data_IF_221960066196
#
_entry.id   IF_221960066196
#
_cell.length_a   1.000
_cell.length_b   1.000
_cell.length_c   1.000
_cell.angle_alpha   90.00
_cell.angle_beta   90.00
_cell.angle_gamma   90.00
#
_symmetry.space_group_name_H-M   'P 1'
#
loop_
_entity.id
_entity.type
_entity.pdbx_description
1 polymer ?
#
# COMPACT_ATOMS: atom_id res chain seq x y z
N UNK A 1 16.51 17.23 10.44
CA UNK A 1 15.35 16.56 10.38
C UNK A 1 14.93 16.61 8.92
N UNK A 2 14.73 15.15 8.71
CA UNK A 2 13.86 14.17 7.13
C UNK A 2 12.59 15.12 7.00
N UNK A 3 12.57 16.23 5.96
CA UNK A 3 11.41 16.61 6.00
C UNK A 3 10.58 16.41 4.11
N UNK A 4 9.75 15.39 4.18
CA UNK A 4 9.16 14.90 3.19
C UNK A 4 8.12 16.31 2.70
N UNK A 5 8.44 16.65 1.16
CA UNK A 5 7.84 17.29 0.13
C UNK A 5 6.25 17.08 0.04
N UNK A 6 6.23 15.88 -0.56
CA UNK A 6 5.11 15.79 -1.19
C UNK A 6 5.30 13.88 -1.69
N UNK A 7 4.22 13.11 -1.96
CA UNK A 7 4.48 11.95 -1.72
C UNK A 7 3.55 11.29 -3.09
N UNK A 8 3.91 10.73 -3.94
CA UNK A 8 2.98 10.31 -5.32
C UNK A 8 2.50 8.54 -5.70
N UNK A 9 1.76 8.35 -5.94
CA UNK A 9 1.38 6.91 -6.40
C UNK A 9 2.12 7.17 -8.15
N UNK A 10 2.43 6.26 -8.68
CA UNK A 10 2.50 6.37 -9.65
C UNK A 10 2.88 4.55 -10.34
N UNK A 11 2.85 4.33 -11.56
CA UNK A 11 3.62 3.22 -11.90
C UNK A 11 4.53 3.20 -13.31
N UNK A 12 5.99 2.73 -13.21
CA UNK A 12 6.89 3.24 -14.09
C UNK A 12 6.45 3.20 -15.38
N UNK A 13 5.94 2.03 -15.57
CA UNK A 13 5.17 1.67 -17.06
C UNK A 13 3.79 2.07 -17.14
N UNK A 14 3.52 3.12 -16.49
CA UNK A 14 2.12 3.50 -17.20
C UNK A 14 2.14 4.97 -16.99
N UNK A 15 1.47 6.03 -17.90
CA UNK A 15 1.12 7.38 -17.52
C UNK A 15 -0.13 7.40 -16.99
N UNK A 16 -0.90 8.65 -16.08
CA UNK A 16 -2.45 8.50 -15.64
C UNK A 16 -3.04 9.20 -17.23
N UNK A 17 -1.87 9.98 -18.02
CA UNK A 17 -2.38 10.24 -19.31
C UNK A 17 -3.01 8.92 -20.33
N UNK A 18 -2.84 7.82 -20.30
CA UNK A 18 -2.94 6.37 -20.65
C UNK A 18 -4.37 6.05 -19.94
N UNK A 19 -4.19 5.91 -18.35
CA UNK A 19 -5.15 5.44 -17.71
C UNK A 19 -5.35 6.10 -16.10
N UNK A 20 -5.74 5.67 -15.45
CA UNK A 20 -5.98 6.48 -13.74
C UNK A 20 -5.55 4.70 -13.27
N UNK A 21 -4.29 5.43 -12.53
CA UNK A 21 -3.48 4.58 -11.88
C UNK A 21 -4.56 3.54 -11.02
N UNK A 22 -4.99 4.26 -10.09
CA UNK A 22 -6.34 3.69 -9.64
C UNK A 22 -7.69 3.81 -10.18
N UNK A 23 -8.10 2.77 -10.15
CA UNK A 23 -9.57 2.53 -10.21
C UNK A 23 -11.00 2.14 -9.03
N UNK A 24 -12.27 2.77 -9.90
CA UNK A 24 -12.94 3.39 -8.79
C UNK A 24 -13.70 1.66 -8.14
N UNK A 25 -13.49 1.08 -9.20
CA UNK A 25 -14.13 -0.39 -8.90
C UNK A 25 -13.21 -1.83 -9.46
N UNK A 26 -12.80 -2.88 -8.93
CA UNK A 26 -11.82 -4.06 -8.82
C UNK A 26 -12.79 -5.25 -9.35
N UNK A 27 -11.98 -6.07 -10.19
CA UNK A 27 -12.68 -7.31 -10.45
C UNK A 27 -12.20 -8.27 -9.17
N UNK A 28 -13.21 -9.05 -8.03
CA UNK A 28 -12.81 -9.90 -7.38
C UNK A 28 -12.61 -11.48 -7.94
N UNK A 29 -11.71 -12.04 -7.24
CA UNK A 29 -11.78 -13.64 -7.10
C UNK A 29 -11.78 -14.28 -6.21
N UNK A 30 -12.93 -15.56 -5.73
CA UNK A 30 -12.69 -16.38 -4.40
C UNK A 30 -11.90 -16.91 -4.35
N UNK A 31 -11.10 -17.24 -3.33
CA UNK A 31 -9.85 -18.34 -3.02
C UNK A 31 -11.16 -19.29 -2.29
N UNK A 32 -10.27 -20.34 -1.86
CA UNK A 32 -10.92 -21.70 -0.76
C UNK A 32 -10.67 -20.38 0.14
N UNK A 33 -11.82 -21.00 1.57
CA UNK A 33 -11.98 -20.56 2.71
C UNK A 33 -13.57 -19.30 2.15
N UNK A 34 -13.58 -19.16 1.80
CA UNK A 34 -14.60 -17.32 1.21
C UNK A 34 -13.33 -16.35 1.24
N UNK A 35 -12.23 -16.39 1.03
CA UNK A 35 -11.38 -15.09 1.14
C UNK A 35 -11.40 -14.46 0.02
N UNK A 36 -11.76 -13.07 -0.30
CA UNK A 36 -12.28 -12.60 -1.40
C UNK A 36 -10.79 -11.51 -2.07
N UNK A 37 -10.07 -12.03 -2.89
CA UNK A 37 -8.82 -11.42 -3.17
C UNK A 37 -9.24 -10.25 -4.46
N UNK A 38 -8.96 -8.97 -4.54
CA UNK A 38 -8.75 -8.20 -5.62
C UNK A 38 -7.61 -8.23 -6.64
N UNK A 39 -8.38 -8.91 -8.07
CA UNK A 39 -7.17 -9.00 -8.91
C UNK A 39 -6.85 -8.19 -9.87
N UNK A 40 -7.42 -7.09 -10.15
CA UNK A 40 -6.97 -6.06 -11.17
C UNK A 40 -6.60 -4.67 -10.20
N UNK A 41 -6.23 -4.89 -8.81
CA UNK A 41 -5.63 -3.81 -8.06
C UNK A 41 -3.79 -3.68 -8.54
N UNK A 42 -3.39 -2.19 -9.00
CA UNK A 42 -4.22 -0.46 -9.21
C UNK A 42 -5.12 -0.98 -10.22
N UNK A 43 -4.16 -1.66 -11.49
CA UNK A 43 -4.81 -1.70 -12.52
C UNK A 43 -3.98 -2.73 -13.51
N UNK A 44 -4.72 -3.35 -14.52
CA UNK A 44 -4.26 -4.34 -15.28
C UNK A 44 -3.47 -3.76 -16.44
N UNK A 45 -2.46 -2.86 -16.54
CA UNK A 45 -1.59 -3.19 -17.37
C UNK A 45 -0.22 -4.12 -17.81
N UNK A 46 0.16 -4.41 -18.53
CA UNK A 46 -0.13 -3.85 -20.21
C UNK A 46 -1.70 -4.47 -20.86
N UNK A 47 -2.40 -5.77 -19.86
CA UNK A 47 -3.41 -6.58 -20.32
C UNK A 47 -4.23 -7.07 -19.51
N UNK A 48 -5.51 -6.98 -19.39
CA UNK A 48 -6.15 -7.44 -18.68
C UNK A 48 -6.59 -8.98 -18.60
N UNK A 49 -6.06 -10.01 -17.96
CA UNK A 49 -6.11 -11.21 -18.08
C UNK A 49 -7.78 -11.67 -17.19
N UNK A 50 -8.42 -12.67 -17.85
CA UNK A 50 -9.69 -13.27 -17.51
C UNK A 50 -9.32 -14.12 -16.82
N UNK A 51 -10.29 -14.13 -15.74
CA UNK A 51 -10.45 -15.18 -14.60
C UNK A 51 -8.68 -15.18 -13.57
N UNK A 52 -8.00 -14.55 -14.16
CA UNK A 52 -6.50 -14.58 -13.09
C UNK A 52 -6.30 -13.48 -12.69
N UNK A 53 -5.03 -13.32 -11.68
CA UNK A 53 -4.39 -11.83 -11.40
C UNK A 53 -3.77 -11.25 -12.08
N UNK A 54 -4.25 -10.06 -12.63
CA UNK A 54 -3.98 -9.24 -13.36
C UNK A 54 -3.09 -7.76 -13.05
N UNK A 55 -3.22 -7.61 -11.38
CA UNK A 55 -2.79 -6.35 -10.73
C UNK A 55 -1.45 -6.35 -10.50
N UNK A 56 -0.72 -5.00 -10.58
CA UNK A 56 0.23 -4.84 -10.57
C UNK A 56 0.93 -4.20 -9.10
N UNK A 57 2.21 -4.09 -9.60
CA UNK A 57 2.45 -2.91 -8.14
C UNK A 57 2.39 -1.55 -7.87
N UNK A 58 2.53 -1.08 -6.98
CA UNK A 58 2.37 0.34 -6.89
C UNK A 58 3.89 1.08 -6.63
N UNK A 59 4.34 2.10 -6.90
CA UNK A 59 5.42 3.19 -7.13
C UNK A 59 4.53 4.46 -5.99
N UNK A 60 5.64 4.11 -5.25
CA UNK A 60 5.62 5.85 -4.49
C UNK A 60 7.10 6.22 -4.35
N UNK A 61 6.56 7.49 -4.92
CA UNK A 61 7.78 8.43 -5.39
C UNK A 61 7.66 9.30 -4.37
N UNK A 62 8.36 9.74 -3.13
CA UNK A 62 8.79 10.43 -1.65
C UNK A 62 9.58 11.42 -2.19
N UNK A 63 9.29 12.84 -2.23
CA UNK A 63 10.20 13.84 -2.37
C UNK A 63 10.96 14.67 -1.28
N UNK A 64 11.64 15.27 -1.48
CA UNK A 64 12.46 16.02 -0.39
C UNK A 64 13.06 17.08 0.19
N UNK A 65 13.03 17.77 1.15
CA UNK A 65 13.51 19.40 0.75
C UNK A 65 14.93 19.27 0.51
N UNK A 66 15.68 18.38 1.08
CA UNK A 66 16.89 18.05 0.43
C UNK A 66 17.52 16.75 0.26
N UNK A 67 18.71 16.79 -0.31
CA UNK A 67 19.26 15.35 -0.56
C UNK A 67 19.83 14.97 0.59
N UNK A 68 19.06 13.55 0.73
CA UNK A 68 19.39 13.07 2.11
C UNK A 68 21.00 12.36 1.60
N UNK A 69 21.79 12.20 3.18
CA UNK A 69 22.92 11.40 3.23
C UNK A 69 22.39 9.93 3.22
N UNK A 70 23.26 8.98 2.23
CA UNK A 70 23.03 7.63 2.44
C UNK A 70 22.69 7.01 3.39
N UNK A 71 23.48 7.12 4.64
CA UNK A 71 23.19 7.23 5.81
C UNK A 71 21.76 6.95 6.92
N UNK A 72 20.80 8.21 6.26
CA UNK A 72 19.62 8.62 6.48
C UNK A 72 18.71 7.90 5.46
N UNK A 73 19.12 7.35 3.90
CA UNK A 73 18.29 7.06 3.15
C UNK A 73 18.08 5.68 3.48
N UNK A 74 19.04 4.17 3.98
CA UNK A 74 18.99 3.19 4.12
C UNK A 74 18.01 3.51 5.35
N UNK A 75 17.97 4.31 6.30
CA UNK A 75 16.59 3.98 7.30
C UNK A 75 15.79 4.76 7.43
N UNK A 76 15.20 4.80 6.07
CA UNK A 76 14.14 5.28 5.71
C UNK A 76 13.15 3.99 5.33
N UNK A 77 12.30 4.22 5.83
CA UNK A 77 10.69 3.10 5.53
C UNK A 77 9.36 4.00 4.93
N UNK A 78 8.72 3.37 4.18
CA UNK A 78 7.52 3.81 3.64
C UNK A 78 6.83 2.47 4.16
N UNK A 79 5.79 2.97 4.80
CA UNK A 79 4.36 1.71 4.45
C UNK A 79 2.92 2.34 4.03
N UNK A 80 2.31 1.30 3.89
CA UNK A 80 0.46 2.01 3.30
C UNK A 80 -0.34 1.38 4.27
N UNK A 81 -1.09 1.92 4.29
CA UNK A 81 -2.79 1.23 5.24
C UNK A 81 -3.76 0.81 4.13
N UNK A 82 -4.82 0.04 4.07
CA UNK A 82 -5.96 -0.08 3.73
C UNK A 82 -6.92 0.49 4.42
N UNK A 83 -7.39 1.52 4.49
CA UNK A 83 -8.24 2.29 5.15
C UNK A 83 -9.94 1.66 4.38
N UNK A 84 -10.67 1.00 4.96
CA UNK A 84 -12.22 1.09 4.68
C UNK A 84 -12.86 2.78 4.23
N UNK A 85 -13.22 3.12 2.93
CA UNK A 85 -13.55 4.45 2.60
C UNK A 85 -15.35 4.94 3.50
N UNK A 86 -16.23 4.03 4.13
CA UNK A 86 -17.06 4.15 4.86
C UNK A 86 -17.54 2.80 5.97
N UNK A 87 -17.38 3.08 6.49
CA UNK A 87 -17.72 2.17 8.18
C UNK A 87 -19.44 1.99 7.76
N UNK A 88 -19.59 1.02 6.84
CA UNK A 88 -21.09 1.01 6.64
C UNK A 88 -21.42 0.24 7.95
N UNK A 89 -22.45 0.48 8.43
CA UNK A 89 -22.35 -0.73 9.52
C UNK A 89 -23.07 -2.23 8.91
N UNK A 90 -22.24 -3.36 9.01
CA UNK A 90 -22.87 -4.32 8.48
C UNK A 90 -24.28 -4.38 9.18
N UNK A 91 -25.67 -4.18 8.41
CA UNK A 91 -26.79 -4.48 9.12
C UNK A 91 -27.77 -4.88 7.55
N UNK A 92 -28.87 -5.73 8.07
CA UNK A 92 -29.55 -5.42 9.43
C UNK A 92 -29.15 -7.25 10.50
N UNK A 93 -29.06 -6.45 11.60
CA UNK A 93 -29.12 -7.19 12.82
C UNK A 93 -30.04 -8.24 12.41
N UNK A 94 -29.52 -9.93 13.06
CA UNK A 94 -29.86 -11.15 13.11
C UNK A 94 -29.09 -11.96 13.82
N UNK A 95 -27.81 -11.93 13.90
CA UNK A 95 -27.25 -12.90 14.93
C UNK A 95 -26.89 -12.83 15.91
N UNK A 96 -27.41 -13.68 16.73
CA UNK A 96 -26.86 -13.34 18.53
C UNK A 96 -25.19 -13.14 18.46
N UNK A 97 -24.96 -12.29 19.76
CA UNK A 97 -23.97 -12.09 19.86
C UNK A 97 -23.18 -13.54 20.48
N UNK A 98 -21.98 -13.67 19.51
CA UNK A 98 -20.79 -14.44 20.24
C UNK A 98 -19.39 -13.63 20.45
N UNK A 99 -19.81 -14.29 21.95
CA UNK A 99 -18.63 -13.48 22.99
C UNK A 99 -17.27 -13.71 22.62
N UNK A 100 -16.71 -12.86 21.92
CA UNK A 100 -14.98 -13.20 21.89
C UNK A 100 -14.47 -12.60 20.43
N UNK A 101 -15.20 -10.97 20.32
CA UNK A 101 -14.14 -9.92 19.11
C UNK A 101 -13.86 -8.91 19.97
N UNK A 102 -13.09 -9.03 20.86
CA UNK A 102 -12.75 -7.76 21.59
C UNK A 102 -11.20 -7.27 20.99
N UNK A 103 -10.49 -7.73 19.69
CA UNK A 103 -9.61 -7.09 19.37
C UNK A 103 -9.15 -6.07 18.12
N UNK A 104 -10.53 -5.46 17.69
CA UNK A 104 -10.11 -4.88 16.99
C UNK A 104 -10.89 -3.46 16.50
N UNK A 105 -11.14 -3.04 17.67
CA UNK A 105 -11.76 -1.59 17.58
C UNK A 105 -10.78 -0.53 17.53
N UNK A 106 -9.78 -0.56 17.18
CA UNK A 106 -8.32 0.51 17.10
C UNK A 106 -8.59 0.30 15.67
N UNK A 107 -8.44 -0.46 14.73
CA UNK A 107 -8.52 -0.10 13.46
C UNK A 107 -9.43 0.38 12.53
N UNK A 108 -10.77 0.95 13.34
CA UNK A 108 -11.34 1.52 12.46
C UNK A 108 -11.05 3.02 12.39
N UNK A 109 -10.14 3.80 12.36
CA UNK A 109 -9.76 4.74 13.01
C UNK A 109 -9.43 5.81 11.45
N UNK A 110 -9.71 6.25 10.93
CA UNK A 110 -9.13 7.10 9.87
C UNK A 110 -8.17 7.78 9.87
N UNK A 111 -7.17 7.43 9.61
CA UNK A 111 -5.74 8.81 10.06
C UNK A 111 -6.16 9.90 8.95
N UNK A 112 -5.33 10.91 9.55
CA UNK A 112 -5.37 12.43 9.20
C UNK A 112 -3.91 12.14 8.35
N UNK A 113 -4.15 13.22 7.47
CA UNK A 113 -2.57 13.86 6.87
C UNK A 113 -1.70 14.47 7.95
N UNK A 114 -0.45 14.45 7.90
CA UNK A 114 0.49 14.60 9.22
C UNK A 114 0.43 14.22 10.42
N UNK A 115 -0.44 13.01 10.92
CA UNK A 115 -0.46 12.64 11.97
C UNK A 115 0.49 11.52 12.47
N UNK A 116 1.06 11.34 13.41
CA UNK A 116 2.14 10.53 14.25
C UNK A 116 1.79 9.09 14.73
N UNK A 117 2.02 8.19 13.81
CA UNK A 117 1.53 7.14 14.35
C UNK A 117 2.70 6.15 14.92
N UNK A 118 2.09 5.63 16.31
CA UNK A 118 3.20 4.12 16.16
C UNK A 118 3.29 2.89 14.92
N UNK A 119 4.51 2.91 14.49
CA UNK A 119 3.85 1.59 13.51
C UNK A 119 4.64 -0.18 14.27
N UNK A 120 3.49 -0.50 14.04
CA UNK A 120 4.06 -2.33 14.77
C UNK A 120 5.99 -2.62 14.53
N UNK A 121 6.02 -2.91 15.51
CA UNK A 121 7.63 -3.69 15.61
C UNK A 121 7.41 -4.60 14.50
N UNK A 122 6.55 -5.62 14.08
CA UNK A 122 6.53 -6.47 13.16
C UNK A 122 6.58 -6.78 11.47
N UNK A 123 6.78 -4.79 11.33
CA UNK A 123 7.10 -4.07 10.22
C UNK A 123 8.36 -4.02 9.49
N UNK A 124 9.01 -3.75 11.55
CA UNK A 124 10.72 -3.55 11.30
C UNK A 124 11.29 -4.98 11.51
N UNK A 125 10.68 -5.78 11.53
CA UNK A 125 11.72 -7.10 11.50
C UNK A 125 11.45 -7.48 10.18
N UNK A 126 12.87 -8.17 10.19
CA UNK A 126 13.93 -8.59 8.31
C UNK A 126 13.01 -10.31 8.00
N UNK A 127 12.34 -11.28 9.26
CA UNK A 127 12.15 -12.15 8.81
C UNK A 127 10.96 -12.37 8.43
N UNK A 128 10.80 -13.62 8.34
CA UNK A 128 9.69 -14.23 7.03
C UNK A 128 8.29 -13.54 6.95
N UNK A 129 7.85 -12.30 6.23
CA UNK A 129 6.67 -11.73 6.91
C UNK A 129 5.63 -12.47 7.01
N UNK A 130 5.08 -12.41 7.75
CA UNK A 130 3.94 -13.48 8.29
C UNK A 130 2.81 -12.55 7.44
N UNK A 131 2.08 -12.54 6.54
CA UNK A 131 0.69 -11.63 6.24
C UNK A 131 -0.59 -11.60 6.66
N UNK A 132 -0.74 -11.91 8.01
CA UNK A 132 -1.70 -11.90 8.72
C UNK A 132 -1.78 -11.33 10.31
N UNK A 133 -0.63 -10.59 10.50
CA UNK A 133 -0.42 -9.47 11.33
C UNK A 133 -0.74 -8.34 11.26
N UNK A 134 -0.66 -7.25 10.32
CA UNK A 134 -0.67 -6.25 10.20
C UNK A 134 -1.48 -5.80 9.09
N UNK A 135 -2.45 -4.44 9.74
CA UNK A 135 -2.78 -4.03 8.22
C UNK A 135 -1.74 -2.63 7.36
N UNK A 136 -0.77 -2.52 7.90
CA UNK A 136 0.54 -1.59 7.36
C UNK A 136 0.97 -2.93 6.47
N UNK A 137 1.42 -2.69 5.06
CA UNK A 137 2.08 -3.04 4.05
C UNK A 137 3.32 -2.16 3.92
N UNK A 138 4.60 -2.78 4.14
CA UNK A 138 5.55 -1.77 4.09
C UNK A 138 6.32 -2.14 3.00
N UNK A 139 6.39 -0.80 2.17
CA UNK A 139 7.23 -0.84 0.88
C UNK A 139 8.52 -1.33 0.67
N UNK A 140 9.16 -1.96 -0.72
CA UNK A 140 10.39 -2.18 -0.67
C UNK A 140 10.79 -1.29 -1.42
N UNK A 141 12.28 -0.64 -1.13
CA UNK A 141 13.22 0.12 -1.88
C UNK A 141 13.31 0.04 -3.10
N UNK A 142 12.89 0.95 -4.43
CA UNK A 142 13.42 0.15 -5.65
C UNK A 142 14.63 0.07 -5.96
N UNK A 143 15.78 -0.78 -6.66
CA UNK A 143 16.91 -1.20 -7.27
C UNK A 143 17.06 0.66 -7.51
N UNK A 144 18.72 0.46 -7.67
CA UNK A 144 19.48 1.91 -7.74
C UNK A 144 19.22 2.52 -9.45
N UNK A 145 19.03 1.70 -10.60
CA UNK A 145 18.37 1.29 -11.76
C UNK A 145 17.42 2.25 -12.12
N UNK A 146 16.45 1.65 -11.38
CA UNK A 146 15.20 2.31 -11.56
C UNK A 146 14.93 3.68 -10.74
N UNK A 147 15.69 3.81 -10.03
CA UNK A 147 16.14 5.44 -9.64
C UNK A 147 16.51 6.58 -10.49
N UNK A 148 17.35 5.81 -10.75
CA UNK A 148 17.96 6.60 -12.20
C UNK A 148 17.43 7.32 -13.26
N UNK A 149 16.26 6.66 -13.62
CA UNK A 149 15.21 6.48 -14.86
C UNK A 149 14.26 8.14 -14.53
N UNK A 150 13.91 8.55 -13.65
CA UNK A 150 13.48 9.72 -13.31
C UNK A 150 14.00 11.13 -13.19
N UNK A 151 14.15 12.35 -13.19
CA UNK A 151 14.98 13.43 -13.43
C UNK A 151 15.66 13.39 -12.01
N UNK A 152 17.26 13.63 -12.29
CA UNK A 152 18.06 13.05 -10.94
C UNK A 152 17.71 14.54 -10.10
N UNK A 153 17.28 15.84 -10.33
CA UNK A 153 17.16 17.09 -10.04
C UNK A 153 16.59 17.33 -8.53
N UNK A 154 15.60 16.36 -7.88
CA UNK A 154 15.37 16.37 -6.78
C UNK A 154 15.47 15.07 -5.70
N UNK A 155 15.89 15.57 -4.26
CA UNK A 155 16.16 14.45 -3.47
C UNK A 155 14.72 13.49 -3.44
N UNK A 156 14.57 12.86 -4.14
CA UNK A 156 13.27 11.67 -4.32
C UNK A 156 13.65 10.64 -4.01
N UNK A 157 13.14 9.56 -3.97
CA UNK A 157 13.38 7.98 -3.47
C UNK A 157 11.92 7.39 -3.54
N UNK A 158 11.98 6.20 -4.25
CA UNK A 158 10.90 5.37 -5.19
C UNK A 158 10.95 3.91 -4.48
N UNK A 159 9.68 4.02 -3.58
CA UNK A 159 9.49 2.53 -3.09
C UNK A 159 8.38 1.81 -3.85
N UNK A 160 8.59 0.27 -4.02
CA UNK A 160 7.67 -0.41 -4.76
C UNK A 160 6.48 -1.40 -3.20
N UNK A 161 5.30 -1.11 -3.52
CA UNK A 161 4.42 -1.93 -2.52
C UNK A 161 3.88 -2.82 -3.91
N UNK A 162 4.47 -4.21 -2.87
CA UNK A 162 4.01 -5.45 -3.93
C UNK A 162 2.13 -5.96 -3.20
N UNK A 163 1.74 -5.47 -4.07
CA UNK A 163 0.22 -5.89 -3.51
C UNK A 163 -0.27 -6.90 -3.89
N UNK A 164 0.01 -8.06 -3.15
CA UNK A 164 -0.59 -9.18 -2.97
C UNK A 164 -1.06 -9.19 -1.86
N UNK A 165 -2.42 -8.33 -2.02
CA UNK A 165 -3.78 -8.35 -1.45
C UNK A 165 -4.53 -9.73 -1.26
N UNK A 166 -4.03 -10.37 0.18
CA UNK A 166 -4.97 -11.63 0.70
C UNK A 166 -5.76 -11.37 0.97
#
# INVERSE_FOLDING_TARGET
MVRVVSCRFLRLSCSEDDHPLFRRYYARCNRERGVKLLRCFPHCCPEHVQRCYCGTSIHVQVSFTTILPPVVREKLLVCARFEPSRVVPLWPNNVASAPGYDAMQEDERKLQPGEVVALPASLLAVEKRKPDQTVWIRADREGELKQKTLPQVRGFIIFLISTNLK
#
